data_IF_975543850879
#
_entry.id   IF_975543850879
#
_cell.length_a   1.000
_cell.length_b   1.000
_cell.length_c   1.000
_cell.angle_alpha   90.00
_cell.angle_beta   90.00
_cell.angle_gamma   90.00
#
_symmetry.space_group_name_H-M   'P 1'
#
loop_
_entity.id
_entity.type
_entity.pdbx_description
1 polymer ?
#
# COMPACT_ATOMS: atom_id res chain seq x y z
N UNK A 1 -22.29 57.54 -42.38
CA UNK A 1 -21.03 58.42 -42.54
C UNK A 1 -20.02 57.88 -43.20
N UNK A 2 -19.16 57.81 -44.93
CA UNK A 2 -19.23 58.86 -45.20
C UNK A 2 -17.75 59.17 -45.18
N UNK A 3 -16.24 58.99 -45.56
CA UNK A 3 -16.07 59.10 -47.33
C UNK A 3 -15.56 58.04 -47.76
N UNK A 4 -15.20 57.04 -48.87
CA UNK A 4 -15.01 57.28 -50.36
C UNK A 4 -13.61 58.12 -50.56
N UNK A 5 -13.16 57.07 -51.76
CA UNK A 5 -11.88 57.40 -52.77
C UNK A 5 -10.68 56.29 -52.95
N UNK A 6 -10.66 56.14 -53.80
CA UNK A 6 -9.79 54.63 -54.53
C UNK A 6 -8.82 55.16 -55.65
N UNK A 7 -7.77 53.90 -56.40
CA UNK A 7 -7.45 52.78 -56.62
C UNK A 7 -6.87 52.19 -57.78
N UNK A 8 -6.10 51.16 -57.92
CA UNK A 8 -5.64 50.30 -59.47
C UNK A 8 -4.17 50.67 -59.16
N UNK A 9 -2.74 49.74 -60.08
CA UNK A 9 -3.16 48.29 -60.40
C UNK A 9 -1.66 48.07 -61.27
N UNK A 10 -1.30 46.31 -62.11
CA UNK A 10 -0.60 45.91 -63.08
C UNK A 10 1.41 45.99 -62.92
N UNK A 11 1.76 45.18 -63.39
CA UNK A 11 2.11 43.97 -64.14
C UNK A 11 3.15 43.57 -64.83
N UNK A 12 3.54 42.20 -65.66
CA UNK A 12 5.07 42.01 -65.98
C UNK A 12 5.13 40.78 -66.99
N UNK A 13 6.43 40.48 -67.97
CA UNK A 13 6.48 39.02 -68.60
C UNK A 13 8.53 38.72 -69.18
N UNK A 14 8.64 38.20 -69.52
CA UNK A 14 8.93 36.79 -70.27
C UNK A 14 10.39 35.75 -70.83
N UNK A 15 10.52 34.66 -71.51
CA UNK A 15 11.36 34.05 -71.69
C UNK A 15 12.53 34.06 -71.95
N UNK A 16 13.70 33.70 -72.03
CA UNK A 16 14.25 32.51 -71.24
C UNK A 16 15.25 32.75 -70.02
N UNK A 17 14.38 31.53 -69.08
CA UNK A 17 15.86 31.07 -67.94
C UNK A 17 15.93 31.83 -66.24
N UNK A 18 16.21 30.59 -65.88
CA UNK A 18 16.50 31.23 -63.81
C UNK A 18 16.45 29.64 -62.52
N UNK A 19 16.60 29.83 -61.43
CA UNK A 19 16.74 28.71 -60.50
C UNK A 19 17.56 27.56 -60.57
N UNK A 20 17.74 26.98 -59.58
CA UNK A 20 18.43 26.08 -58.71
C UNK A 20 20.11 25.82 -59.03
N UNK A 21 20.53 26.68 -58.47
CA UNK A 21 21.90 26.17 -58.41
C UNK A 21 22.89 24.75 -57.70
N UNK A 22 24.08 24.50 -57.66
CA UNK A 22 24.66 23.38 -57.12
C UNK A 22 25.46 23.23 -56.20
N UNK A 23 25.39 22.09 -55.84
CA UNK A 23 26.30 22.13 -54.44
C UNK A 23 27.86 20.55 -54.43
N UNK A 24 28.39 20.66 -53.46
CA UNK A 24 29.44 19.93 -53.70
C UNK A 24 29.99 19.44 -52.07
N UNK A 25 30.61 18.35 -51.98
CA UNK A 25 30.81 17.65 -50.27
C UNK A 25 29.59 17.30 -49.31
N UNK A 26 29.86 16.42 -47.65
CA UNK A 26 31.08 15.76 -47.85
C UNK A 26 31.38 14.11 -47.25
N UNK A 27 31.21 14.11 -46.13
CA UNK A 27 32.13 12.54 -46.15
C UNK A 27 31.63 11.59 -44.93
N UNK A 28 31.96 11.48 -43.67
CA UNK A 28 31.37 10.14 -42.77
C UNK A 28 31.15 10.28 -41.11
N UNK A 29 29.59 10.52 -41.06
CA UNK A 29 28.78 10.61 -39.74
C UNK A 29 27.62 11.07 -39.79
N UNK A 30 26.40 10.73 -39.58
CA UNK A 30 25.17 11.67 -38.82
C UNK A 30 24.35 12.03 -39.60
N UNK A 31 22.96 12.86 -39.75
CA UNK A 31 22.55 13.99 -40.56
C UNK A 31 21.07 14.05 -40.73
N UNK A 32 20.04 14.03 -39.97
CA UNK A 32 19.09 14.93 -39.92
C UNK A 32 17.69 14.35 -40.89
N UNK A 33 16.57 14.74 -40.62
CA UNK A 33 15.35 14.76 -41.26
C UNK A 33 14.36 15.54 -40.98
N UNK A 34 13.52 15.83 -41.38
CA UNK A 34 12.25 16.65 -41.21
C UNK A 34 10.99 16.42 -41.54
N UNK A 35 9.75 16.71 -41.26
CA UNK A 35 8.51 17.00 -41.37
C UNK A 35 7.38 16.72 -40.60
N UNK A 36 6.75 15.83 -40.11
CA UNK A 36 6.24 15.44 -38.46
C UNK A 36 7.43 14.29 -37.95
N UNK A 37 7.58 13.58 -37.00
CA UNK A 37 8.39 13.16 -36.91
C UNK A 37 8.15 11.80 -36.61
N UNK A 38 8.80 10.56 -37.11
CA UNK A 38 8.58 9.06 -37.10
C UNK A 38 9.98 8.17 -37.42
N UNK A 39 10.53 7.92 -36.99
CA UNK A 39 12.37 7.63 -37.26
C UNK A 39 12.45 6.03 -36.94
N UNK A 40 13.78 5.39 -37.15
CA UNK A 40 14.20 4.44 -36.81
C UNK A 40 15.49 4.11 -36.45
N UNK A 41 15.88 3.84 -35.19
CA UNK A 41 17.58 3.66 -34.98
C UNK A 41 18.32 4.41 -33.55
N UNK A 42 19.18 4.70 -33.60
CA UNK A 42 19.64 5.61 -32.60
C UNK A 42 19.13 7.39 -33.04
N UNK A 43 18.47 7.80 -32.17
CA UNK A 43 17.94 8.98 -32.70
C UNK A 43 18.32 9.96 -31.21
N UNK A 44 18.04 11.62 -31.68
CA UNK A 44 18.11 12.25 -30.92
C UNK A 44 17.50 13.62 -31.11
N UNK A 45 16.18 13.92 -30.84
CA UNK A 45 14.97 15.06 -31.23
C UNK A 45 15.17 16.21 -30.13
N UNK A 46 14.40 17.64 -30.83
CA UNK A 46 14.42 18.49 -30.19
C UNK A 46 13.34 19.42 -30.64
N UNK A 47 12.02 18.94 -30.22
CA UNK A 47 10.45 19.93 -31.12
C UNK A 47 10.28 21.15 -30.28
N UNK A 48 9.38 21.76 -30.70
CA UNK A 48 9.05 22.87 -30.08
C UNK A 48 7.61 23.64 -30.50
N UNK A 49 6.80 23.41 -29.72
CA UNK A 49 5.43 23.55 -29.94
C UNK A 49 4.30 22.71 -30.24
N UNK A 50 3.53 22.33 -30.86
CA UNK A 50 2.24 21.24 -31.27
C UNK A 50 2.98 20.23 -32.03
N UNK A 51 3.26 19.19 -31.03
CA UNK A 51 4.27 17.82 -31.91
C UNK A 51 4.06 16.32 -31.97
N UNK A 52 3.72 15.44 -32.31
CA UNK A 52 3.73 13.93 -32.97
C UNK A 52 5.00 13.45 -33.39
N UNK A 53 5.35 12.60 -31.99
CA UNK A 53 6.46 11.77 -33.00
C UNK A 53 6.38 10.15 -32.49
N UNK A 54 6.94 9.35 -33.26
CA UNK A 54 6.99 7.87 -32.81
C UNK A 54 7.73 7.22 -33.55
N UNK A 55 8.87 6.81 -32.64
CA UNK A 55 10.21 6.24 -32.99
C UNK A 55 10.53 4.78 -32.24
N UNK A 56 11.50 4.82 -33.13
CA UNK A 56 11.67 2.87 -32.65
C UNK A 56 13.55 2.89 -32.65
N UNK A 57 14.00 1.99 -31.35
CA UNK A 57 15.46 2.17 -31.55
C UNK A 57 16.00 2.27 -29.94
N UNK A 58 16.75 3.38 -29.92
CA UNK A 58 18.10 3.74 -29.19
C UNK A 58 17.57 5.45 -29.14
N UNK A 59 16.64 6.10 -27.96
CA UNK A 59 15.56 7.26 -28.35
C UNK A 59 16.02 8.61 -27.26
N UNK A 60 16.15 9.58 -27.39
CA UNK A 60 16.71 10.78 -26.82
C UNK A 60 16.01 11.84 -26.80
N UNK A 61 14.94 12.26 -26.28
CA UNK A 61 13.72 13.16 -26.78
C UNK A 61 13.29 14.27 -25.87
N UNK A 62 13.43 15.58 -26.32
CA UNK A 62 13.61 16.76 -25.71
C UNK A 62 12.56 17.78 -26.42
N UNK A 63 11.19 18.07 -25.77
CA UNK A 63 10.07 18.25 -26.00
C UNK A 63 9.88 20.00 -25.95
N UNK A 64 8.76 20.84 -25.98
CA UNK A 64 8.58 21.98 -25.21
C UNK A 64 7.13 22.41 -26.01
N UNK A 65 5.87 22.14 -25.22
CA UNK A 65 4.71 22.67 -25.79
C UNK A 65 3.37 21.63 -25.42
N UNK A 66 2.82 21.39 -26.84
CA UNK A 66 1.70 20.50 -26.30
C UNK A 66 2.14 18.86 -27.48
N UNK A 67 2.48 18.02 -26.60
CA UNK A 67 3.50 16.93 -27.40
C UNK A 67 2.42 15.70 -27.27
N UNK A 68 3.03 14.70 -28.33
CA UNK A 68 2.51 12.98 -28.36
C UNK A 68 3.35 12.19 -28.96
N UNK A 69 3.93 11.39 -27.93
CA UNK A 69 5.04 10.58 -27.89
C UNK A 69 4.84 9.14 -27.98
N UNK A 70 4.97 8.79 -29.21
CA UNK A 70 4.89 6.46 -29.71
C UNK A 70 6.01 6.55 -29.38
N UNK A 71 6.99 5.57 -28.29
CA UNK A 71 7.92 5.07 -28.78
C UNK A 71 8.39 3.83 -28.50
N UNK A 72 9.54 3.09 -28.75
CA UNK A 72 9.55 1.65 -28.07
C UNK A 72 11.19 1.29 -28.72
N UNK A 73 11.90 0.94 -27.82
CA UNK A 73 12.67 0.80 -27.28
C UNK A 73 13.93 0.72 -26.30
N UNK A 74 15.17 0.94 -26.03
CA UNK A 74 15.76 1.70 -25.00
C UNK A 74 15.46 3.58 -25.23
N UNK A 75 14.68 4.17 -24.92
CA UNK A 75 14.24 5.51 -24.44
C UNK A 75 14.02 6.66 -23.59
N UNK A 76 14.23 7.54 -23.55
CA UNK A 76 14.61 8.68 -22.44
C UNK A 76 14.29 10.16 -22.53
N UNK A 77 12.99 10.63 -22.04
CA UNK A 77 12.21 11.54 -22.61
C UNK A 77 11.80 12.29 -21.48
N UNK A 78 12.08 14.14 -22.00
CA UNK A 78 12.17 14.99 -21.32
C UNK A 78 11.53 16.21 -22.15
N UNK A 79 10.19 16.27 -21.32
CA UNK A 79 9.24 16.89 -21.80
C UNK A 79 8.79 18.23 -20.68
N UNK A 80 7.80 18.91 -21.53
CA UNK A 80 7.43 20.02 -20.53
C UNK A 80 6.23 21.02 -21.12
N UNK A 81 5.10 20.60 -20.60
CA UNK A 81 3.64 21.33 -21.18
C UNK A 81 2.62 20.74 -20.98
N UNK A 82 2.21 20.26 -21.95
CA UNK A 82 0.64 19.55 -21.85
C UNK A 82 1.35 18.12 -22.89
N UNK A 83 1.05 16.84 -22.23
CA UNK A 83 2.48 16.07 -22.94
C UNK A 83 1.13 14.41 -22.66
N UNK A 84 1.12 13.79 -23.78
CA UNK A 84 0.69 12.45 -23.89
C UNK A 84 1.73 11.08 -24.33
N UNK A 85 2.50 10.41 -23.82
CA UNK A 85 3.50 9.60 -23.77
C UNK A 85 3.33 8.21 -23.97
N UNK A 86 3.77 7.49 -24.36
CA UNK A 86 2.76 6.14 -24.51
C UNK A 86 4.48 4.97 -24.80
N UNK A 87 5.16 4.63 -23.97
CA UNK A 87 6.50 4.21 -23.97
C UNK A 87 6.16 2.54 -23.75
N UNK A 88 7.37 1.62 -24.69
CA UNK A 88 7.46 0.38 -24.83
C UNK A 88 8.43 -0.24 -24.84
N UNK A 89 9.15 -0.78 -23.96
CA UNK A 89 10.98 -1.41 -23.86
C UNK A 89 11.33 -0.83 -22.59
N UNK A 90 12.47 -0.77 -22.71
CA UNK A 90 13.46 0.43 -21.53
C UNK A 90 13.34 1.78 -21.51
N UNK A 91 13.02 2.51 -20.49
CA UNK A 91 12.07 3.89 -20.54
C UNK A 91 12.46 4.53 -19.11
N UNK A 92 12.88 6.08 -19.29
CA UNK A 92 13.67 7.10 -18.19
C UNK A 92 13.04 8.11 -18.60
N UNK A 93 11.61 8.50 -18.23
CA UNK A 93 10.73 9.65 -18.24
C UNK A 93 11.36 10.66 -17.18
N UNK A 94 10.96 12.07 -17.86
CA UNK A 94 11.60 12.76 -17.08
C UNK A 94 10.52 14.46 -17.36
N UNK A 95 9.66 14.74 -17.04
CA UNK A 95 9.20 16.10 -17.28
C UNK A 95 9.57 16.98 -16.23
N UNK A 96 9.72 18.15 -16.85
CA UNK A 96 10.62 19.05 -15.64
C UNK A 96 10.13 20.66 -15.91
N UNK A 97 9.00 21.23 -15.91
CA UNK A 97 8.45 22.51 -15.78
C UNK A 97 6.84 21.80 -15.95
N UNK A 98 6.16 22.02 -14.55
CA UNK A 98 4.46 22.74 -14.30
C UNK A 98 3.36 22.23 -15.54
N UNK A 99 3.18 21.09 -15.99
CA UNK A 99 2.47 20.86 -16.85
C UNK A 99 0.82 19.78 -16.93
N UNK A 100 0.40 19.59 -17.31
CA UNK A 100 -0.57 18.42 -17.67
C UNK A 100 -0.16 17.25 -18.46
N UNK A 101 0.35 15.81 -17.19
CA UNK A 101 0.87 15.09 -18.17
C UNK A 101 0.02 13.88 -18.09
N UNK A 102 -0.04 12.94 -19.18
CA UNK A 102 0.04 11.30 -19.34
C UNK A 102 1.15 10.50 -19.62
N UNK A 103 1.18 9.65 -19.01
CA UNK A 103 1.98 8.33 -19.20
C UNK A 103 1.86 6.82 -19.37
N UNK A 104 2.04 6.42 -20.05
CA UNK A 104 1.59 4.60 -20.93
C UNK A 104 2.68 3.55 -20.66
N UNK A 105 2.94 3.16 -20.24
CA UNK A 105 4.67 2.80 -20.28
C UNK A 105 4.12 0.92 -20.03
N UNK A 106 4.86 -0.08 -20.29
CA UNK A 106 4.91 -1.08 -20.49
C UNK A 106 6.63 -1.68 -20.81
N UNK A 107 7.21 -2.07 -19.81
CA UNK A 107 8.63 -2.27 -19.78
C UNK A 107 9.56 -2.75 -18.14
N UNK A 108 10.52 -2.16 -18.29
CA UNK A 108 11.32 -1.48 -17.03
C UNK A 108 11.69 0.00 -17.45
N UNK A 109 10.56 1.05 -16.39
CA UNK A 109 10.11 1.97 -16.83
C UNK A 109 11.25 2.68 -15.25
N UNK A 110 11.00 4.45 -15.69
CA UNK A 110 11.06 5.21 -14.19
C UNK A 110 10.57 6.30 -14.90
N UNK A 111 9.71 7.31 -13.98
CA UNK A 111 8.75 8.39 -14.16
C UNK A 111 9.50 9.26 -13.38
N UNK A 112 9.26 10.51 -13.46
CA UNK A 112 9.39 12.09 -12.47
C UNK A 112 8.58 12.85 -13.01
N UNK A 113 7.29 13.41 -12.79
CA UNK A 113 6.23 14.34 -12.95
C UNK A 113 5.99 15.28 -12.08
N UNK A 114 5.52 16.77 -12.15
CA UNK A 114 5.68 17.50 -11.89
C UNK A 114 4.61 18.12 -11.93
N UNK A 115 3.50 18.29 -11.71
CA UNK A 115 1.88 18.76 -12.59
C UNK A 115 0.66 17.94 -11.97
N UNK A 116 -0.36 17.90 -12.56
CA UNK A 116 -1.42 17.53 -12.69
C UNK A 116 -1.09 16.16 -13.92
N UNK A 117 -1.15 15.35 -13.15
CA UNK A 117 -0.63 13.52 -13.57
C UNK A 117 -1.35 12.99 -13.97
N UNK A 118 -1.91 11.96 -14.79
CA UNK A 118 -2.39 10.52 -15.35
C UNK A 118 -1.12 9.78 -15.31
N UNK A 119 -0.91 8.69 -14.28
CA UNK A 119 0.33 7.23 -15.12
C UNK A 119 -0.58 5.86 -15.21
N UNK A 120 0.50 5.63 -15.55
CA UNK A 120 -0.79 3.70 -16.24
C UNK A 120 0.10 3.12 -16.62
N UNK A 121 1.30 2.24 -15.88
CA UNK A 121 2.44 1.41 -16.06
C UNK A 121 2.35 0.12 -15.82
N UNK A 122 2.96 -0.47 -17.04
CA UNK A 122 2.86 -2.72 -16.84
C UNK A 122 4.06 -3.14 -17.20
N UNK A 123 5.02 -3.09 -15.56
CA UNK A 123 6.19 -3.92 -15.45
C UNK A 123 7.14 -3.84 -14.58
N UNK A 124 8.09 -3.35 -14.48
CA UNK A 124 9.17 -3.21 -13.61
C UNK A 124 9.08 -1.48 -13.38
N UNK A 125 8.63 -0.83 -12.58
CA UNK A 125 8.68 0.73 -12.20
C UNK A 125 8.94 1.48 -10.60
N UNK A 126 9.61 2.74 -10.85
CA UNK A 126 9.65 3.56 -10.36
C UNK A 126 9.53 4.73 -10.35
N UNK A 127 8.44 5.39 -9.76
CA UNK A 127 7.43 6.60 -10.54
C UNK A 127 7.66 7.39 -8.86
N UNK A 128 8.00 8.85 -9.47
CA UNK A 128 8.22 10.10 -8.41
C UNK A 128 7.76 11.38 -8.45
N UNK A 129 6.46 11.78 -8.35
CA UNK A 129 5.40 12.64 -8.70
C UNK A 129 5.15 13.65 -7.61
N UNK A 130 5.12 14.62 -7.95
CA UNK A 130 4.51 16.11 -7.41
C UNK A 130 4.02 16.64 -7.68
N UNK A 131 2.42 16.66 -7.10
CA UNK A 131 1.17 17.72 -7.76
C UNK A 131 -0.13 17.16 -7.14
N UNK A 132 -0.91 16.99 -8.20
CA UNK A 132 -2.18 16.21 -7.95
C UNK A 132 -1.90 15.09 -9.23
N UNK A 133 -2.37 14.01 -8.60
CA UNK A 133 -1.74 12.93 -9.64
C UNK A 133 -2.83 11.34 -9.02
N UNK A 134 -3.03 10.88 -10.39
CA UNK A 134 -3.87 9.10 -10.60
C UNK A 134 -2.72 8.46 -11.05
N UNK A 135 -2.54 7.08 -10.51
CA UNK A 135 -1.47 6.25 -10.59
C UNK A 135 -1.93 5.05 -10.68
N UNK A 136 -1.70 3.99 -11.66
CA UNK A 136 -2.18 2.77 -11.73
C UNK A 136 -1.55 2.00 -12.18
N UNK A 137 -1.08 0.89 -11.80
CA UNK A 137 0.63 0.11 -11.93
C UNK A 137 0.48 -1.42 -11.29
N UNK A 138 1.24 -1.80 -12.42
CA UNK A 138 0.46 -3.81 -12.49
C UNK A 138 2.05 -3.99 -12.95
N UNK A 139 2.47 -4.58 -11.91
CA UNK A 139 3.88 -5.56 -11.65
C UNK A 139 4.32 -5.45 -10.40
N UNK A 140 6.09 -5.12 -10.76
CA UNK A 140 6.75 -5.24 -9.40
C UNK A 140 7.05 -2.88 -9.45
N UNK A 141 6.74 -2.86 -8.55
CA UNK A 141 6.41 -1.05 -8.64
C UNK A 141 6.69 -0.41 -7.16
N UNK A 142 7.18 0.76 -7.38
CA UNK A 142 7.99 1.52 -5.98
C UNK A 142 7.28 2.57 -6.53
N UNK A 143 6.37 3.72 -5.92
CA UNK A 143 5.68 4.89 -5.87
C UNK A 143 6.41 5.56 -4.74
N UNK A 144 6.98 7.49 -5.08
CA UNK A 144 7.40 7.99 -4.23
C UNK A 144 6.74 9.02 -4.37
N UNK A 145 5.79 9.78 -3.31
CA UNK A 145 4.41 10.47 -4.22
C UNK A 145 4.20 11.63 -2.84
N UNK A 146 3.72 12.90 -3.70
CA UNK A 146 3.93 14.15 -2.88
C UNK A 146 2.83 15.09 -3.38
N UNK A 147 1.48 14.78 -2.98
CA UNK A 147 0.64 15.49 -3.71
C UNK A 147 -0.94 15.90 -2.64
N UNK A 148 -1.93 15.91 -3.86
CA UNK A 148 -3.18 15.03 -3.53
C UNK A 148 -3.21 14.45 -4.56
N UNK A 149 -3.81 12.84 -4.10
CA UNK A 149 -3.13 11.57 -5.48
C UNK A 149 -4.47 10.65 -5.01
N UNK A 150 -4.15 9.77 -5.85
CA UNK A 150 -4.93 8.70 -6.06
C UNK A 150 -4.45 7.22 -6.96
N UNK A 151 -3.98 6.44 -5.43
CA UNK A 151 -2.84 5.33 -6.72
C UNK A 151 -3.57 3.88 -6.56
N UNK A 152 -3.10 3.28 -7.40
CA UNK A 152 -4.16 1.70 -7.65
C UNK A 152 -3.01 0.80 -7.78
N UNK A 153 -2.84 -0.03 -7.02
CA UNK A 153 -1.71 -0.81 -7.28
C UNK A 153 -1.83 -2.50 -7.66
N UNK A 154 -1.24 -3.83 -8.32
CA UNK A 154 -1.74 -4.73 -8.13
C UNK A 154 -0.52 -5.48 -8.27
N UNK A 155 0.46 -5.29 -7.31
CA UNK A 155 1.23 -6.56 -7.45
C UNK A 155 2.48 -7.31 -6.42
N UNK A 156 3.57 -6.70 -6.88
CA UNK A 156 4.69 -6.55 -5.36
C UNK A 156 4.67 -5.07 -5.34
N UNK A 157 4.42 -4.13 -4.56
CA UNK A 157 4.64 -2.61 -4.28
C UNK A 157 5.20 -2.13 -3.09
N UNK A 158 5.81 -0.79 -3.06
CA UNK A 158 6.42 -0.33 -2.34
C UNK A 158 6.17 1.39 -2.66
N UNK A 159 5.20 2.03 -1.45
CA UNK A 159 4.57 2.90 -1.68
C UNK A 159 4.78 4.02 -0.66
N UNK A 160 5.62 5.16 -0.27
CA UNK A 160 6.16 6.11 0.19
C UNK A 160 5.04 7.66 -0.18
N UNK A 161 4.10 7.78 0.69
CA UNK A 161 3.01 9.12 0.71
C UNK A 161 3.01 10.10 1.58
N UNK A 162 2.88 11.66 0.68
CA UNK A 162 3.38 12.82 1.82
C UNK A 162 2.24 13.46 1.26
N UNK A 163 0.71 13.44 1.38
CA UNK A 163 -0.12 14.45 0.68
C UNK A 163 -1.73 13.70 1.37
N UNK A 164 -2.75 14.44 0.61
CA UNK A 164 -3.96 13.93 0.81
C UNK A 164 -4.06 12.79 0.06
N UNK A 165 -4.37 11.50 0.11
CA UNK A 165 -4.00 10.59 -0.69
C UNK A 165 -4.98 9.27 -0.19
N UNK A 166 -5.52 8.47 -1.57
CA UNK A 166 -6.42 7.59 -1.04
C UNK A 166 -5.60 5.94 -1.98
N UNK A 167 -5.37 4.97 -1.39
CA UNK A 167 -4.68 3.88 -1.88
C UNK A 167 -5.65 2.73 -2.05
N UNK A 168 -5.20 1.91 -2.72
CA UNK A 168 -6.10 0.91 -3.73
C UNK A 168 -5.49 -0.59 -4.19
N UNK A 169 -5.01 -1.23 -2.76
CA UNK A 169 -4.15 -2.14 -3.07
C UNK A 169 -3.92 -3.48 -3.41
N UNK A 170 -3.49 -4.27 -3.66
CA UNK A 170 -4.00 -5.54 -4.33
C UNK A 170 -3.03 -6.76 -5.08
N UNK A 171 -2.07 -6.30 -3.87
CA UNK A 171 -0.70 -7.95 -3.76
C UNK A 171 0.17 -8.12 -2.78
N UNK A 172 1.28 -8.44 -3.07
CA UNK A 172 1.74 -8.07 -1.68
C UNK A 172 2.69 -6.54 -1.09
N UNK A 173 2.30 -5.77 -0.36
CA UNK A 173 2.53 -4.63 -0.07
C UNK A 173 3.15 -3.79 0.83
N UNK A 174 3.60 -2.82 0.89
CA UNK A 174 4.54 -1.95 2.04
C UNK A 174 4.58 -0.64 1.95
N UNK A 175 3.34 0.05 2.72
CA UNK A 175 3.14 1.33 2.56
C UNK A 175 3.09 2.20 3.87
N UNK A 176 3.79 3.53 3.57
CA UNK A 176 4.47 4.43 3.99
C UNK A 176 3.86 5.68 4.78
N UNK A 177 2.33 6.06 5.07
CA UNK A 177 2.29 7.38 5.01
C UNK A 177 1.93 8.93 5.35
N UNK A 178 1.81 9.61 5.02
CA UNK A 178 2.21 11.02 5.81
C UNK A 178 1.51 12.23 5.53
N UNK A 179 0.15 11.81 6.39
CA UNK A 179 -0.55 12.44 5.71
C UNK A 179 -2.71 12.93 6.15
N UNK A 180 -3.20 13.37 5.54
CA UNK A 180 -4.92 12.69 5.50
C UNK A 180 -5.08 11.57 4.73
N UNK A 181 -5.03 10.06 4.90
CA UNK A 181 -4.91 9.23 3.73
C UNK A 181 -6.39 8.73 4.20
N UNK A 182 -6.32 7.22 2.87
CA UNK A 182 -7.18 6.29 3.18
C UNK A 182 -6.41 5.23 2.48
N UNK A 183 -6.48 4.11 3.16
CA UNK A 183 -5.91 2.85 2.75
C UNK A 183 -6.91 1.78 2.26
N UNK A 184 -6.79 0.72 0.93
CA UNK A 184 -7.80 -0.26 1.04
C UNK A 184 -7.60 -1.11 0.32
N UNK A 185 -6.91 -2.30 1.31
CA UNK A 185 -5.66 -3.11 0.73
C UNK A 185 -6.35 -4.94 0.60
N UNK A 186 -5.70 -5.63 -0.06
CA UNK A 186 -6.13 -7.15 -0.19
C UNK A 186 -5.09 -7.70 -0.55
N UNK A 187 -4.54 -8.33 0.69
CA UNK A 187 -2.64 -8.54 -0.03
C UNK A 187 -1.89 -10.03 1.56
N UNK A 188 -0.89 -9.56 1.17
CA UNK A 188 -0.21 -9.68 2.81
C UNK A 188 0.73 -7.78 2.88
N UNK A 189 0.32 -7.31 3.72
CA UNK A 189 0.52 -6.23 3.86
C UNK A 189 1.23 -5.79 4.82
N UNK A 190 1.63 -4.29 5.03
CA UNK A 190 2.56 -3.79 5.94
C UNK A 190 2.29 -2.45 5.76
N UNK A 191 1.19 -1.68 7.16
CA UNK A 191 0.93 -0.10 6.32
C UNK A 191 1.63 0.37 8.24
N UNK A 192 1.98 1.92 7.33
CA UNK A 192 3.01 2.70 8.89
C UNK A 192 2.48 4.15 8.34
N UNK A 193 1.00 4.49 9.36
CA UNK A 193 0.72 5.45 8.51
C UNK A 193 0.87 6.70 10.32
N UNK A 194 1.11 8.04 9.68
CA UNK A 194 1.48 9.01 10.08
C UNK A 194 0.57 10.29 10.38
N UNK A 195 -0.43 10.43 10.10
CA UNK A 195 -1.67 11.48 10.61
C UNK A 195 -2.55 11.16 10.77
N UNK A 196 -4.08 11.70 9.92
CA UNK A 196 -5.28 11.31 9.96
C UNK A 196 -5.75 10.33 8.96
N UNK A 197 -6.37 9.38 9.62
CA UNK A 197 -5.99 8.09 8.81
C UNK A 197 -7.31 6.66 8.71
N UNK A 198 -7.68 6.00 7.50
CA UNK A 198 -8.69 5.08 7.70
C UNK A 198 -8.31 3.73 6.85
N UNK A 199 -8.20 3.09 7.38
CA UNK A 199 -7.37 1.58 6.66
C UNK A 199 -8.72 0.49 6.71
N UNK A 200 -8.58 -0.20 5.65
CA UNK A 200 -9.63 -1.23 4.87
C UNK A 200 -9.15 -2.93 4.82
N UNK A 201 -8.37 -3.26 6.02
CA UNK A 201 -7.63 -4.52 5.16
C UNK A 201 -8.13 -6.06 4.66
N UNK A 202 -7.74 -6.61 3.90
CA UNK A 202 -8.81 -7.89 3.64
C UNK A 202 -7.24 -8.86 3.40
N UNK A 203 -6.41 -9.31 4.51
CA UNK A 203 -5.21 -9.85 4.30
C UNK A 203 -4.66 -10.85 5.31
N UNK A 204 -3.32 -11.03 5.46
CA UNK A 204 -2.43 -10.96 6.19
C UNK A 204 -1.63 -9.59 6.59
N UNK A 205 -2.50 -8.82 7.37
CA UNK A 205 -1.82 -7.56 7.55
C UNK A 205 -0.32 -7.11 8.62
N UNK A 206 -0.30 -5.72 8.99
CA UNK A 206 0.09 -5.89 10.24
C UNK A 206 0.36 -4.04 9.94
N UNK A 207 -0.27 -3.17 11.22
CA UNK A 207 -0.79 -2.04 10.86
C UNK A 207 -0.23 -0.68 12.13
N UNK A 208 0.81 0.34 12.07
CA UNK A 208 1.79 0.85 12.90
C UNK A 208 1.23 2.14 13.09
N UNK A 209 0.02 2.89 13.38
CA UNK A 209 -0.39 4.08 13.32
C UNK A 209 0.08 5.20 14.36
N UNK A 210 0.07 6.23 14.22
CA UNK A 210 0.72 7.58 14.73
C UNK A 210 -0.03 8.86 14.54
N UNK A 211 -1.28 8.52 14.78
CA UNK A 211 -2.35 9.90 14.70
C UNK A 211 -3.97 9.61 15.22
N UNK A 212 -4.34 9.98 14.55
CA UNK A 212 -6.09 9.86 15.05
C UNK A 212 -6.44 9.17 13.39
N UNK A 213 -6.98 7.61 13.76
CA UNK A 213 -6.92 6.74 12.91
C UNK A 213 -8.42 5.67 13.18
N UNK A 214 -8.73 5.24 12.09
CA UNK A 214 -9.93 4.13 12.57
C UNK A 214 -8.97 3.26 11.56
N UNK A 215 -9.24 1.93 12.00
CA UNK A 215 -8.76 0.43 10.89
C UNK A 215 -9.89 -0.99 11.06
N UNK A 216 -10.61 -1.72 10.20
CA UNK A 216 -11.40 -2.02 9.76
C UNK A 216 -10.90 -3.74 9.05
N UNK A 217 -10.16 -4.39 9.86
CA UNK A 217 -9.41 -5.34 9.62
C UNK A 217 -10.14 -6.71 9.31
N UNK A 218 -9.82 -7.61 8.27
CA UNK A 218 -10.59 -8.81 7.69
C UNK A 218 -9.98 -10.21 7.55
N UNK A 219 -8.58 -10.11 8.23
CA UNK A 219 -8.24 -11.54 7.86
C UNK A 219 -7.15 -12.08 9.09
N UNK A 220 -5.73 -11.98 9.42
CA UNK A 220 -5.23 -12.09 10.80
C UNK A 220 -4.29 -11.07 10.22
N UNK A 221 -3.82 -10.34 11.75
CA UNK A 221 -3.65 -9.10 11.62
C UNK A 221 -2.70 -8.31 13.16
N UNK A 222 -1.83 -7.62 13.31
CA UNK A 222 -1.13 -6.99 14.67
C UNK A 222 -1.25 -5.44 14.36
N UNK A 223 -2.04 -4.95 15.17
CA UNK A 223 -2.10 -3.09 14.74
C UNK A 223 -1.22 -2.57 16.00
N UNK A 224 -0.66 -1.83 16.22
CA UNK A 224 0.49 -0.97 17.14
C UNK A 224 0.54 0.22 17.07
N UNK A 225 -0.67 0.95 17.94
CA UNK A 225 -1.50 1.86 17.66
C UNK A 225 -1.03 2.91 18.31
N UNK A 226 -0.92 4.39 18.03
CA UNK A 226 -0.30 5.32 18.65
C UNK A 226 -1.00 7.12 18.77
N UNK A 227 -2.47 6.96 19.15
CA UNK A 227 -2.97 8.25 19.56
C UNK A 227 -4.45 7.88 20.02
N UNK A 228 -5.36 8.45 18.73
CA UNK A 228 -6.78 8.07 19.24
C UNK A 228 -7.35 7.66 18.03
N UNK A 229 -7.81 6.38 18.38
CA UNK A 229 -8.16 5.15 17.47
C UNK A 229 -9.72 4.31 17.81
N UNK A 230 -10.23 3.81 16.99
CA UNK A 230 -10.94 3.05 16.69
C UNK A 230 -11.01 1.76 15.87
N UNK A 231 -10.74 0.57 16.00
CA UNK A 231 -10.61 -0.63 15.35
C UNK A 231 -11.70 -1.81 15.42
N UNK A 232 -11.84 -2.15 14.04
CA UNK A 232 -13.00 -3.05 13.95
C UNK A 232 -12.82 -4.74 13.57
N UNK A 233 -12.29 -5.27 14.09
CA UNK A 233 -11.72 -6.75 13.68
C UNK A 233 -12.63 -7.68 13.66
N UNK A 234 -12.24 -8.09 12.72
CA UNK A 234 -13.48 -9.44 11.98
C UNK A 234 -12.29 -10.90 12.13
N UNK A 235 -10.99 -10.41 12.12
CA UNK A 235 -10.11 -11.80 12.11
C UNK A 235 -9.55 -12.62 13.24
N UNK A 236 -8.29 -12.96 13.44
CA UNK A 236 -7.36 -13.11 14.58
C UNK A 236 -6.93 -11.95 14.54
N UNK A 237 -6.61 -11.22 15.66
CA UNK A 237 -5.52 -10.38 15.83
C UNK A 237 -5.12 -10.20 17.39
N UNK A 238 -4.14 -9.08 17.66
CA UNK A 238 -2.94 -8.85 18.70
C UNK A 238 -2.76 -7.51 18.68
N UNK A 239 -3.56 -6.67 19.36
CA UNK A 239 -3.90 -5.24 19.34
C UNK A 239 -2.63 -4.24 20.52
N UNK A 240 -1.72 -3.58 20.14
CA UNK A 240 -0.87 -2.66 20.76
C UNK A 240 -1.13 -1.62 21.92
N UNK A 241 -2.22 -0.54 21.83
CA UNK A 241 -2.62 0.11 21.79
C UNK A 241 -1.59 1.80 22.91
N UNK A 242 -2.11 2.90 22.36
CA UNK A 242 -0.99 4.11 23.10
C UNK A 242 -1.40 4.86 23.77
N UNK A 243 -3.17 5.08 22.89
CA UNK A 243 -3.58 6.53 23.58
C UNK A 243 -5.12 6.59 24.14
N UNK A 244 -6.32 7.00 23.33
CA UNK A 244 -7.69 7.07 23.77
C UNK A 244 -8.03 5.49 22.73
N UNK A 245 -8.90 4.50 23.08
CA UNK A 245 -9.40 3.62 21.64
C UNK A 245 -10.41 3.21 22.38
N UNK A 246 -11.29 2.42 21.37
CA UNK A 246 -12.49 1.82 21.60
C UNK A 246 -12.20 0.75 20.46
N UNK A 247 -11.79 -0.72 20.50
CA UNK A 247 -11.73 -2.17 19.97
C UNK A 247 -12.93 -2.81 19.64
N UNK A 248 -13.24 -3.38 18.69
CA UNK A 248 -14.82 -4.60 18.46
C UNK A 248 -14.45 -5.70 17.94
N UNK A 249 -13.70 -6.26 18.25
CA UNK A 249 -13.15 -7.66 18.11
C UNK A 249 -14.11 -8.65 17.67
N UNK A 250 -14.01 -9.36 16.68
CA UNK A 250 -14.91 -10.46 16.20
C UNK A 250 -14.80 -12.11 16.20
N UNK A 251 -13.61 -12.75 16.42
CA UNK A 251 -13.37 -13.78 16.63
C UNK A 251 -12.47 -14.33 17.97
N UNK A 252 -11.10 -14.45 17.86
CA UNK A 252 -9.97 -14.28 18.88
C UNK A 252 -8.98 -13.61 18.90
N UNK A 253 -8.74 -12.98 20.21
CA UNK A 253 -8.30 -11.49 19.83
C UNK A 253 -7.59 -11.75 21.31
N UNK A 254 -5.95 -11.33 21.18
CA UNK A 254 -4.72 -10.78 22.83
C UNK A 254 -4.81 -9.28 22.81
N UNK A 255 -5.43 -8.08 23.34
CA UNK A 255 -5.11 -6.54 23.35
C UNK A 255 -4.01 -6.29 24.40
N UNK A 256 -3.29 -5.32 24.43
CA UNK A 256 -2.26 -4.83 25.24
C UNK A 256 -1.86 -3.52 25.74
N UNK A 257 -3.42 -2.42 25.71
CA UNK A 257 -3.66 -1.20 25.84
C UNK A 257 -2.94 -0.70 26.96
N UNK A 258 -2.82 0.94 27.04
CA UNK A 258 -1.71 1.57 27.97
C UNK A 258 -1.89 3.13 27.62
N UNK A 259 -3.91 3.01 27.80
CA UNK A 259 -4.48 4.87 28.01
C UNK A 259 -5.82 4.34 28.68
N UNK A 260 -7.26 5.42 28.31
CA UNK A 260 -7.94 4.77 28.19
C UNK A 260 -8.63 4.56 27.35
N UNK A 261 -10.01 3.14 27.72
CA UNK A 261 -10.34 2.32 26.70
C UNK A 261 -11.81 1.76 26.99
N UNK A 262 -12.52 1.26 26.01
CA UNK A 262 -13.98 0.61 26.17
C UNK A 262 -13.81 -0.43 25.32
N UNK A 263 -12.89 -1.28 24.74
CA UNK A 263 -12.57 -2.99 24.09
C UNK A 263 -14.59 -3.70 23.96
N UNK A 264 -14.64 -4.39 23.56
CA UNK A 264 -16.31 -4.57 22.31
C UNK A 264 -15.69 -6.43 21.76
N UNK A 265 -15.41 -7.36 22.04
CA UNK A 265 -15.24 -8.66 22.08
C UNK A 265 -16.39 -8.60 22.05
N UNK A 266 -16.89 -9.97 20.45
CA UNK A 266 -18.33 -10.82 20.03
C UNK A 266 -17.29 -12.34 19.52
N UNK A 267 -16.34 -12.80 20.10
CA UNK A 267 -15.71 -13.88 19.77
C UNK A 267 -16.62 -15.30 20.50
N UNK A 268 -15.59 -15.76 20.59
CA UNK A 268 -16.91 -17.31 21.15
C UNK A 268 -17.07 -17.92 22.23
N UNK A 269 -18.25 -17.90 23.17
CA UNK A 269 -17.89 -18.37 24.41
C UNK A 269 -17.52 -20.34 24.06
N UNK A 270 -15.82 -19.85 24.51
CA UNK A 270 -15.91 -21.68 25.43
C UNK A 270 -17.18 -21.93 26.86
N UNK A 271 -17.87 -22.28 26.93
CA UNK A 271 -19.13 -22.77 27.55
C UNK A 271 -20.32 -22.99 27.42
N UNK A 272 -20.72 -23.46 26.04
CA UNK A 272 -21.88 -24.20 25.94
C UNK A 272 -21.57 -25.72 26.36
N UNK A 273 -21.51 -26.00 27.94
CA UNK A 273 -21.63 -27.07 28.33
C UNK A 273 -23.48 -27.65 28.58
N UNK A 274 -24.13 -28.03 27.42
CA UNK A 274 -25.84 -28.47 27.50
C UNK A 274 -26.75 -28.70 28.28
N UNK A 275 -27.29 -27.91 29.36
CA UNK A 275 -28.11 -28.39 30.52
C UNK A 275 -28.81 -27.52 31.36
N UNK A 276 -30.10 -27.51 32.32
CA UNK A 276 -30.85 -26.38 31.40
C UNK A 276 -32.02 -25.49 32.86
N UNK A 277 -31.60 -24.59 33.47
CA UNK A 277 -32.72 -23.38 33.98
C UNK A 277 -33.38 -23.73 35.32
N UNK A 278 -34.87 -23.11 35.24
CA UNK A 278 -34.97 -22.31 37.13
C UNK A 278 -36.17 -23.10 37.66
N UNK A 279 -35.85 -23.16 39.09
CA UNK A 279 -36.72 -23.67 40.54
C UNK A 279 -36.26 -22.80 42.00
N UNK A 280 -36.89 -22.54 42.58
CA UNK A 280 -36.48 -21.58 43.27
C UNK A 280 -35.75 -22.39 45.21
N UNK A 281 -35.12 -21.41 45.50
CA UNK A 281 -34.97 -21.70 47.07
C UNK A 281 -34.37 -20.29 47.54
N UNK A 282 -33.38 -19.75 46.26
CA UNK A 282 -33.11 -18.20 47.24
C UNK A 282 -32.38 -18.07 48.53
N UNK A 283 -31.64 -19.02 48.05
CA UNK A 283 -30.32 -17.77 48.59
C UNK A 283 -29.84 -16.90 47.34
N UNK A 284 -28.91 -17.81 46.43
CA UNK A 284 -30.12 -17.05 45.05
C UNK A 284 -30.00 -18.21 44.01
N UNK A 285 -29.19 -19.52 44.24
CA UNK A 285 -29.44 -20.89 44.29
C UNK A 285 -30.33 -21.60 45.29
N UNK A 286 -30.57 -22.51 45.47
CA UNK A 286 -30.13 -23.99 44.79
C UNK A 286 -30.31 -24.85 45.92
N UNK A 287 -29.62 -26.34 45.14
CA UNK A 287 -29.49 -27.17 46.04
C UNK A 287 -28.48 -28.23 46.77
N UNK A 288 -28.95 -29.44 47.43
CA UNK A 288 -27.80 -29.89 47.81
C UNK A 288 -28.31 -31.44 48.05
N UNK A 289 -27.73 -32.33 48.38
CA UNK A 289 -27.74 -33.97 48.56
C UNK A 289 -27.61 -34.76 49.82
N UNK A 290 -28.45 -34.43 50.99
CA UNK A 290 -27.92 -35.05 52.21
C UNK A 290 -28.29 -36.33 52.60
N UNK A 291 -27.03 -37.46 51.83
CA UNK A 291 -27.30 -39.06 51.11
C UNK A 291 -27.08 -39.74 52.77
N UNK A 292 -26.60 -40.65 52.84
CA UNK A 292 -26.05 -41.94 53.64
C UNK A 292 -24.66 -41.46 53.47
N UNK A 293 -24.41 -40.97 55.15
CA UNK A 293 -23.01 -40.41 55.64
C UNK A 293 -23.49 -39.10 55.09
N UNK A 294 -23.74 -38.07 55.80
CA UNK A 294 -24.30 -38.01 57.12
C UNK A 294 -23.38 -38.56 58.45
N UNK A 295 -22.28 -38.59 58.03
CA UNK A 295 -20.96 -38.74 58.54
C UNK A 295 -19.56 -37.27 58.29
N UNK A 296 -19.49 -36.88 57.80
CA UNK A 296 -18.09 -35.91 57.52
C UNK A 296 -19.15 -34.27 58.05
N UNK A 297 -19.67 -34.40 58.95
CA UNK A 297 -20.19 -32.89 59.56
C UNK A 297 -19.43 -32.70 61.05
N UNK A 298 -18.12 -33.68 61.32
CA UNK A 298 -17.28 -33.25 62.74
C UNK A 298 -16.06 -33.27 62.36
N UNK A 299 -15.40 -33.02 61.34
CA UNK A 299 -14.11 -32.96 60.90
C UNK A 299 -13.22 -31.06 60.97
N UNK A 300 -14.33 -30.47 61.00
CA UNK A 300 -13.96 -28.79 60.82
C UNK A 300 -14.58 -27.99 61.74
N UNK A 301 -14.34 -28.81 63.21
CA UNK A 301 -14.84 -27.65 64.35
C UNK A 301 -13.94 -28.14 65.61
N UNK A 302 -13.02 -29.08 65.62
CA UNK A 302 -13.14 -29.66 67.07
C UNK A 302 -11.59 -30.42 67.30
N UNK A 303 -10.48 -30.15 66.46
CA UNK A 303 -9.41 -30.21 67.19
C UNK A 303 -7.96 -29.23 66.24
N UNK A 304 -7.75 -28.90 67.43
CA UNK A 304 -6.59 -28.08 67.79
C UNK A 304 -5.07 -27.61 66.93
N UNK A 305 -4.82 -26.47 66.07
CA UNK A 305 -3.99 -25.80 66.49
C UNK A 305 -2.04 -25.92 65.77
N UNK A 306 -1.36 -25.42 66.46
CA UNK A 306 -0.59 -25.64 65.52
C UNK A 306 0.69 -24.15 66.00
N UNK A 307 2.17 -24.13 66.22
CA UNK A 307 2.94 -23.26 66.78
C UNK A 307 3.89 -22.37 66.86
N UNK A 308 4.50 -22.80 65.49
CA UNK A 308 6.26 -21.98 65.08
C UNK A 308 7.24 -21.69 65.57
N UNK A 309 7.77 -21.22 65.02
CA UNK A 309 9.11 -21.34 64.97
C UNK A 309 9.92 -22.38 63.83
N UNK A 310 11.52 -22.41 64.33
CA UNK A 310 12.75 -23.62 63.92
C UNK A 310 12.52 -23.96 62.87
N UNK A 311 14.12 -24.61 62.34
CA UNK A 311 14.50 -25.05 60.99
C UNK A 311 15.17 -26.16 60.92
N UNK A 312 15.59 -26.99 59.97
CA UNK A 312 17.25 -27.09 59.23
C UNK A 312 17.49 -28.69 58.37
N UNK A 313 17.96 -28.38 57.68
CA UNK A 313 19.51 -29.67 56.66
C UNK A 313 18.58 -31.79 57.32
N UNK A 314 18.57 -31.77 56.10
CA UNK A 314 18.82 -33.28 55.53
C UNK A 314 17.74 -34.56 56.94
N UNK A 315 17.78 -35.98 56.69
CA UNK A 315 18.23 -36.90 55.60
C UNK A 315 18.16 -38.88 56.36
N UNK A 316 18.86 -39.27 55.32
CA UNK A 316 19.04 -41.00 55.39
C UNK A 316 18.06 -41.65 55.28
N UNK A 317 18.25 -42.79 54.58
CA UNK A 317 17.46 -44.34 54.68
C UNK A 317 16.30 -44.63 54.51
N UNK A 318 15.51 -46.10 53.76
CA UNK A 318 16.44 -46.97 53.29
C UNK A 318 15.00 -47.86 53.01
N UNK A 319 14.57 -48.47 51.78
CA UNK A 319 13.80 -49.85 51.69
C UNK A 319 11.98 -49.93 51.88
N UNK A 320 10.96 -50.70 51.35
CA UNK A 320 11.38 -51.06 50.30
C UNK A 320 10.00 -51.82 48.99
N UNK A 321 9.82 -52.00 48.04
CA UNK A 321 9.07 -53.17 47.37
C UNK A 321 7.93 -53.41 46.78
N UNK A 322 7.79 -52.52 45.41
CA UNK A 322 7.27 -53.59 44.28
C UNK A 322 7.82 -52.56 42.73
N UNK A 323 7.59 -53.09 41.80
CA UNK A 323 7.57 -54.11 40.55
C UNK A 323 7.78 -54.16 39.34
N UNK A 324 7.27 -55.07 38.42
CA UNK A 324 8.16 -55.21 37.31
C UNK A 324 7.54 -54.90 35.57
N UNK A 325 7.88 -54.60 34.77
CA UNK A 325 7.07 -54.41 33.25
C UNK A 325 7.99 -55.01 32.32
N UNK A 326 7.57 -55.45 30.74
CA UNK A 326 8.80 -55.85 29.80
C UNK A 326 8.08 -56.15 28.44
N UNK A 327 8.90 -56.31 27.24
CA UNK A 327 7.57 -56.85 25.82
C UNK A 327 8.61 -57.82 24.87
N UNK A 328 8.98 -57.38 23.71
CA UNK A 328 9.29 -57.79 22.67
C UNK A 328 10.79 -57.79 21.71
N UNK A 329 11.19 -58.72 21.18
CA UNK A 329 10.47 -60.18 21.14
C UNK A 329 10.69 -61.17 21.99
N UNK A 330 9.81 -61.63 22.64
CA UNK A 330 9.93 -61.88 23.98
C UNK A 330 10.04 -61.24 25.50
N UNK A 331 9.93 -61.13 26.58
CA UNK A 331 8.81 -61.74 26.47
C UNK A 331 7.68 -60.72 27.12
#
# INVERSE_FOLDING_TARGET
MGSRVCLLSCSFVPSPQCHRPVCQEAERRRLQLFDNHHDHGENDNHDLGENDNHDHGENDNHDHGENDNHDHGENVNHDHGENDNHDHGENDNHDHDHGENVNHDHGENVNHDHGENDNHDHGENDNHDHGENDNHDHGENVNHDHGENDNHDHGENDNHDHGENDNHDHGENDNHDHGENVNHDHGENVNHDHGENDNHDYGENNNHDHGENDNHDHGENDNHDHGENDNHDHGENDNHDHGENDNYDHRENDNHDHGENDNHDHGKNEDEDDEDKALCLVTLPAHSAPVLARCWLLLFLCYKAIECFDDTFYGVCWFWFWSVRTRCVQL
#
